data_IF_988786453571
#
_entry.id   IF_988786453571
#
_cell.length_a   1.000
_cell.length_b   1.000
_cell.length_c   1.000
_cell.angle_alpha   90.00
_cell.angle_beta   90.00
_cell.angle_gamma   90.00
#
_symmetry.space_group_name_H-M   'P 1'
#
loop_
_entity.id
_entity.type
_entity.pdbx_description
1 polymer ?
#
# COMPACT_ATOMS: atom_id res chain seq x y z
N UNK A 1 -0.82 -5.47 -29.68
CA UNK A 1 0.28 -4.75 -28.25
C UNK A 1 -0.57 -5.98 -26.94
N UNK A 2 0.41 -6.81 -26.84
CA UNK A 2 0.82 -7.48 -25.68
C UNK A 2 0.48 -7.04 -24.19
N UNK A 3 -0.21 -6.73 -23.31
CA UNK A 3 -0.15 -6.83 -21.85
C UNK A 3 1.16 -6.71 -21.15
N UNK A 4 1.48 -5.19 -20.83
CA UNK A 4 2.53 -5.36 -20.08
C UNK A 4 2.80 -5.88 -18.76
N UNK A 5 3.52 -6.48 -18.45
CA UNK A 5 3.14 -7.24 -16.44
C UNK A 5 3.42 -5.82 -15.79
N UNK A 6 2.72 -5.35 -14.74
CA UNK A 6 2.87 -4.59 -14.03
C UNK A 6 4.01 -5.10 -12.71
N UNK A 7 3.62 -6.12 -12.06
CA UNK A 7 4.03 -6.82 -10.72
C UNK A 7 4.17 -8.46 -11.37
N UNK A 8 5.01 -8.85 -10.85
CA UNK A 8 5.93 -10.10 -11.27
C UNK A 8 6.29 -10.38 -9.81
N UNK A 9 5.75 -11.65 -8.76
CA UNK A 9 6.20 -12.06 -7.93
C UNK A 9 7.26 -13.33 -8.48
N UNK A 10 8.17 -13.64 -7.89
CA UNK A 10 8.61 -15.40 -8.28
C UNK A 10 9.15 -15.91 -7.36
N UNK A 11 8.67 -17.00 -7.12
CA UNK A 11 9.49 -17.92 -5.89
C UNK A 11 9.12 -17.30 -4.97
N UNK A 12 8.14 -16.73 -4.43
CA UNK A 12 8.00 -16.07 -2.72
C UNK A 12 8.39 -17.02 -1.83
N UNK A 13 9.27 -16.85 -0.79
CA UNK A 13 8.97 -17.60 0.67
C UNK A 13 8.47 -16.84 1.45
N UNK A 14 7.60 -16.84 2.01
CA UNK A 14 7.59 -16.39 3.74
C UNK A 14 7.24 -17.08 4.67
N UNK A 15 8.32 -17.28 6.09
CA UNK A 15 8.53 -18.11 7.13
C UNK A 15 8.50 -17.09 8.50
N UNK A 16 7.34 -17.39 9.33
CA UNK A 16 7.07 -16.72 10.54
C UNK A 16 7.62 -18.66 11.72
N UNK A 17 7.92 -17.81 12.87
CA UNK A 17 7.68 -18.83 14.04
C UNK A 17 6.84 -20.15 13.94
N UNK A 18 7.22 -21.12 12.99
CA UNK A 18 5.97 -22.32 13.46
C UNK A 18 5.34 -21.93 12.54
N UNK A 19 5.46 -21.58 11.19
CA UNK A 19 4.50 -21.24 10.06
C UNK A 19 5.23 -21.01 8.54
N UNK A 20 4.72 -21.70 7.50
CA UNK A 20 5.63 -21.00 6.47
C UNK A 20 4.02 -20.76 5.66
N UNK A 21 4.09 -18.98 5.88
CA UNK A 21 3.01 -18.68 5.44
C UNK A 21 2.90 -18.09 3.85
N UNK A 22 4.16 -18.39 3.36
CA UNK A 22 3.80 -18.58 1.63
C UNK A 22 4.98 -19.41 0.93
N UNK A 23 5.12 -20.42 0.46
CA UNK A 23 5.81 -21.21 0.08
C UNK A 23 5.88 -21.35 -1.77
N UNK A 24 6.90 -20.60 -2.09
CA UNK A 24 7.52 -20.51 -3.40
C UNK A 24 6.36 -20.35 -4.13
N UNK A 25 5.64 -19.16 -3.67
CA UNK A 25 4.77 -18.57 -4.70
C UNK A 25 4.90 -17.23 -5.75
N UNK A 26 3.94 -17.64 -6.68
CA UNK A 26 4.10 -17.16 -7.93
C UNK A 26 2.48 -16.07 -8.25
N UNK A 27 3.25 -14.59 -8.82
CA UNK A 27 1.87 -13.89 -9.05
C UNK A 27 2.71 -13.09 -9.95
N UNK A 28 1.44 -13.21 -10.81
CA UNK A 28 1.64 -11.92 -11.93
C UNK A 28 0.69 -11.44 -12.32
N UNK A 29 0.58 -9.84 -12.42
CA UNK A 29 -0.48 -8.65 -12.27
C UNK A 29 -0.21 -8.28 -13.92
N UNK A 30 -0.89 -8.11 -14.79
CA UNK A 30 -0.91 -7.02 -15.96
C UNK A 30 -1.26 -5.38 -15.60
N UNK A 31 -1.08 -4.86 -16.45
CA UNK A 31 -0.85 -3.36 -16.34
C UNK A 31 -2.33 -3.25 -16.63
N UNK A 32 -3.15 -2.16 -16.35
CA UNK A 32 -4.78 -2.10 -16.45
C UNK A 32 -5.97 -3.54 -15.89
N UNK A 33 -5.19 -4.81 -15.49
CA UNK A 33 -6.32 -5.61 -15.08
C UNK A 33 -6.28 -5.56 -13.34
N UNK A 34 -7.85 -5.85 -13.14
CA UNK A 34 -8.43 -6.37 -11.88
C UNK A 34 -7.84 -7.30 -11.18
N UNK A 35 -6.41 -7.39 -10.51
CA UNK A 35 -6.58 -9.37 -10.11
C UNK A 35 -6.92 -9.29 -8.74
N UNK A 36 -8.24 -10.77 -9.01
CA UNK A 36 -8.31 -10.87 -7.68
C UNK A 36 -7.77 -12.14 -6.95
N UNK A 37 -6.95 -11.89 -5.58
CA UNK A 37 -6.66 -12.75 -4.94
C UNK A 37 -7.28 -13.59 -3.83
N UNK A 38 -7.80 -14.78 -4.56
CA UNK A 38 -8.62 -15.58 -3.53
C UNK A 38 -7.83 -16.84 -2.73
N UNK A 39 -8.64 -17.37 -1.60
CA UNK A 39 -8.14 -18.12 -1.34
C UNK A 39 -8.52 -18.28 0.42
N UNK A 40 -8.73 -19.37 1.36
CA UNK A 40 -9.09 -19.36 2.64
C UNK A 40 -8.53 -18.16 3.71
N UNK A 41 -8.66 -18.03 4.71
CA UNK A 41 -8.49 -17.73 5.74
C UNK A 41 -6.96 -18.14 6.16
N UNK A 42 -5.77 -17.25 6.22
CA UNK A 42 -4.59 -18.17 6.88
C UNK A 42 -3.79 -18.53 5.49
N UNK A 43 -4.62 -17.93 4.09
CA UNK A 43 -4.00 -19.30 2.86
C UNK A 43 -2.67 -18.13 2.61
N UNK A 44 -1.99 -17.42 3.29
CA UNK A 44 -0.96 -16.17 3.12
C UNK A 44 -1.10 -15.20 2.25
N UNK A 45 -2.54 -14.84 2.16
CA UNK A 45 -3.11 -13.56 0.99
C UNK A 45 -2.30 -12.10 1.40
N UNK A 46 -2.57 -11.73 2.73
CA UNK A 46 -1.72 -10.58 3.73
C UNK A 46 -0.37 -10.66 3.69
N UNK A 47 -0.13 -11.97 3.63
CA UNK A 47 1.55 -11.87 3.95
C UNK A 47 2.05 -11.63 2.26
N UNK A 48 1.50 -12.38 0.96
CA UNK A 48 1.84 -11.63 0.16
C UNK A 48 1.83 -9.86 -0.27
N UNK A 49 0.50 -9.96 -0.16
CA UNK A 49 0.40 -8.54 -0.11
C UNK A 49 0.98 -7.13 0.89
N UNK A 50 1.75 -7.84 1.54
CA UNK A 50 2.71 -6.91 2.57
C UNK A 50 4.03 -7.05 2.32
N UNK A 51 4.52 -8.04 1.71
CA UNK A 51 5.37 -8.13 0.77
C UNK A 51 6.00 -7.07 -0.55
N UNK A 52 4.76 -7.31 -1.40
CA UNK A 52 4.64 -6.39 -2.51
C UNK A 52 4.27 -4.95 -1.53
N UNK A 53 3.71 -4.41 -0.44
CA UNK A 53 4.11 -3.03 -0.09
C UNK A 53 5.42 -2.95 1.11
N UNK A 54 5.99 -3.64 1.33
CA UNK A 54 7.45 -3.16 1.76
C UNK A 54 7.17 -3.56 3.40
N UNK A 55 5.74 -3.93 4.18
CA UNK A 55 6.26 -4.52 5.37
C UNK A 55 6.69 -5.66 5.85
N UNK A 56 6.96 -6.49 4.71
CA UNK A 56 7.83 -7.91 5.21
C UNK A 56 8.49 -7.56 3.80
N UNK A 57 9.52 -8.14 5.01
CA UNK A 57 10.95 -9.20 3.53
C UNK A 57 10.25 -9.95 3.43
N UNK A 58 10.40 -10.83 2.07
CA UNK A 58 10.56 -12.29 1.70
C UNK A 58 11.66 -12.91 1.83
N UNK A 59 11.61 -14.25 2.36
CA UNK A 59 13.08 -14.85 2.88
C UNK A 59 13.69 -15.41 1.89
N UNK A 60 12.75 -15.54 0.52
CA UNK A 60 13.33 -16.51 -0.74
C UNK A 60 12.31 -15.46 -1.78
N UNK A 61 12.74 -15.53 -2.75
CA UNK A 61 12.21 -15.44 -4.56
C UNK A 61 12.09 -13.92 -4.96
N UNK A 62 11.89 -13.26 -5.68
CA UNK A 62 12.22 -11.81 -6.45
C UNK A 62 10.78 -11.26 -6.69
N UNK A 63 10.60 -10.07 -6.75
CA UNK A 63 9.68 -9.16 -6.63
C UNK A 63 9.96 -7.92 -7.70
N UNK A 64 9.83 -7.83 -9.29
CA UNK A 64 9.85 -7.45 -10.05
C UNK A 64 8.30 -6.37 -10.46
N UNK A 65 8.39 -4.85 -10.50
CA UNK A 65 7.81 -3.90 -11.16
C UNK A 65 8.16 -3.34 -12.56
N UNK A 66 7.05 -3.47 -13.67
CA UNK A 66 7.05 -3.22 -15.11
C UNK A 66 8.63 -3.59 -15.66
N UNK A 67 9.23 -5.33 -15.19
CA UNK A 67 10.14 -6.04 -15.45
C UNK A 67 11.74 -5.55 -15.15
N UNK A 68 11.65 -4.57 -13.76
CA UNK A 68 12.62 -4.58 -12.95
C UNK A 68 12.47 -4.67 -11.59
N UNK A 69 13.39 -5.65 -11.31
CA UNK A 69 14.30 -6.44 -9.84
C UNK A 69 13.63 -4.81 -9.07
N UNK A 70 13.12 -5.16 -7.78
CA UNK A 70 12.65 -4.24 -7.37
C UNK A 70 13.10 -5.07 -5.93
N UNK A 71 13.57 -4.50 -4.62
CA UNK A 71 14.16 -4.59 -3.14
C UNK A 71 13.45 -3.70 -2.22
N UNK A 72 12.29 -3.67 -1.56
CA UNK A 72 11.82 -2.83 -0.51
C UNK A 72 11.81 -3.10 0.77
N UNK A 73 12.89 -1.81 1.68
CA UNK A 73 12.92 -1.93 3.28
C UNK A 73 12.04 -1.48 3.95
N UNK A 74 11.32 -0.60 3.44
CA UNK A 74 10.46 -0.13 4.15
C UNK A 74 9.04 0.21 2.62
N UNK A 75 8.17 0.72 3.62
CA UNK A 75 6.35 0.86 3.13
C UNK A 75 6.78 1.97 2.22
N UNK A 76 7.56 2.89 2.27
CA UNK A 76 7.79 4.13 2.27
C UNK A 76 8.79 3.96 0.40
N UNK A 77 9.45 2.87 0.81
CA UNK A 77 10.02 2.49 -0.56
C UNK A 77 9.17 1.93 -1.98
N UNK A 78 8.17 1.28 -1.47
CA UNK A 78 6.77 0.55 -2.07
C UNK A 78 5.94 1.55 -2.53
N UNK A 79 5.80 2.47 -1.74
CA UNK A 79 4.50 3.71 -2.08
C UNK A 79 5.89 4.66 -3.24
N UNK A 80 6.73 4.96 -3.00
CA UNK A 80 7.67 5.72 -4.29
C UNK A 80 7.78 5.20 -5.23
N UNK A 81 7.71 3.53 -5.59
CA UNK A 81 7.60 2.58 -6.27
C UNK A 81 5.89 2.65 -7.35
N UNK A 82 5.33 3.57 -6.55
CA UNK A 82 3.79 3.30 -7.06
C UNK A 82 3.13 2.44 -6.22
N UNK A 83 3.45 1.48 -5.33
CA UNK A 83 2.41 0.67 -4.92
C UNK A 83 2.01 1.21 -3.46
N UNK A 84 0.84 1.43 -3.66
CA UNK A 84 -0.57 2.29 -2.46
C UNK A 84 -0.52 0.66 -2.25
N UNK A 85 -1.27 0.66 -1.02
CA UNK A 85 -2.31 -0.68 -0.46
C UNK A 85 -3.66 0.54 0.96
N UNK A 86 -4.55 -0.07 0.72
CA UNK A 86 -5.77 0.31 1.91
C UNK A 86 -6.02 -0.58 2.63
N UNK A 87 -5.72 -0.86 4.18
CA UNK A 87 -5.77 -1.75 4.72
C UNK A 87 -7.43 -1.56 5.34
N UNK A 88 -7.77 -3.30 5.53
CA UNK A 88 -8.58 -3.61 6.06
C UNK A 88 -8.75 -2.61 7.16
N UNK A 89 -8.14 -2.79 8.17
CA UNK A 89 -8.37 -2.17 9.12
C UNK A 89 -7.36 -0.60 9.51
N UNK A 90 -8.41 0.84 9.16
CA UNK A 90 -7.65 1.80 8.88
C UNK A 90 -7.71 2.27 10.63
N UNK A 91 -6.05 2.97 10.63
CA UNK A 91 -5.61 3.05 12.14
C UNK A 91 -5.57 4.76 11.94
N UNK A 92 -6.74 5.12 12.28
CA UNK A 92 -6.79 6.73 12.29
C UNK A 92 -6.57 7.37 13.80
N UNK A 93 -6.02 8.17 13.83
CA UNK A 93 -5.59 8.85 15.21
C UNK A 93 -7.03 9.99 15.64
N UNK A 94 -7.87 9.26 16.61
CA UNK A 94 -9.03 9.81 16.82
C UNK A 94 -8.54 11.31 17.39
N UNK A 95 -7.90 11.95 17.58
CA UNK A 95 -7.76 13.16 18.56
C UNK A 95 -7.57 14.08 17.10
N UNK A 96 -7.27 13.36 16.26
CA UNK A 96 -7.05 14.32 14.63
C UNK A 96 -8.08 14.64 13.65
N UNK A 97 -7.84 15.95 13.47
CA UNK A 97 -9.18 16.27 12.68
C UNK A 97 -8.83 15.29 11.20
N UNK A 98 -9.75 15.03 10.27
CA UNK A 98 -9.85 14.43 9.14
C UNK A 98 -8.71 14.88 8.11
N UNK A 99 -8.45 16.09 7.83
CA UNK A 99 -6.93 17.02 7.47
C UNK A 99 -5.84 16.19 7.96
N UNK A 100 -5.62 16.61 9.18
CA UNK A 100 -4.67 16.06 9.72
C UNK A 100 -3.88 14.38 9.31
N UNK A 101 -5.13 13.76 9.94
CA UNK A 101 -5.32 11.74 8.99
C UNK A 101 -4.59 12.22 7.73
N UNK A 102 -5.14 12.70 6.97
CA UNK A 102 -4.92 12.82 5.43
C UNK A 102 -3.83 13.08 4.94
N UNK A 103 -2.62 14.00 6.10
CA UNK A 103 -1.79 14.38 5.25
C UNK A 103 0.01 13.39 6.68
N UNK A 104 -0.74 12.93 7.21
CA UNK A 104 0.21 11.82 8.58
C UNK A 104 1.01 10.33 7.50
N UNK A 105 2.61 10.98 7.92
CA UNK A 105 3.31 10.45 7.03
C UNK A 105 3.58 11.09 5.31
N UNK A 106 2.87 12.31 5.31
CA UNK A 106 3.68 12.87 3.60
C UNK A 106 4.80 13.11 4.97
N UNK A 107 6.10 13.28 3.37
CA UNK A 107 7.44 13.67 3.64
C UNK A 107 7.98 15.26 3.83
N UNK A 108 6.86 15.76 3.64
CA UNK A 108 6.68 17.30 3.58
C UNK A 108 6.45 18.10 4.51
N UNK A 109 5.69 16.99 5.76
CA UNK A 109 4.87 17.43 6.91
C UNK A 109 6.33 18.18 7.74
N UNK A 110 6.80 19.53 7.53
CA UNK A 110 7.11 20.06 8.13
C UNK A 110 5.89 20.32 9.53
N UNK A 111 7.35 20.52 11.05
CA UNK A 111 6.57 20.57 11.93
C UNK A 111 5.38 21.94 12.10
N UNK A 112 5.54 22.83 11.13
CA UNK A 112 4.63 23.67 11.23
C UNK A 112 3.70 23.68 9.47
N UNK A 113 2.99 22.81 9.26
CA UNK A 113 1.75 22.13 8.02
C UNK A 113 0.99 23.84 8.68
N UNK A 114 1.00 24.89 7.24
CA UNK A 114 -0.05 25.50 7.23
C UNK A 114 -1.74 24.44 7.06
N UNK A 115 -2.15 24.75 8.39
CA UNK A 115 -2.94 23.82 8.76
C UNK A 115 -4.15 24.12 7.64
N UNK A 116 -4.48 25.25 7.08
CA UNK A 116 -5.32 25.89 5.80
C UNK A 116 -4.99 25.64 4.88
N UNK A 117 -3.84 25.70 4.03
CA UNK A 117 -3.12 24.74 3.23
C UNK A 117 -3.76 23.45 3.17
N UNK A 118 -3.66 22.48 4.08
CA UNK A 118 -3.66 21.14 4.16
C UNK A 118 -5.42 20.85 4.23
N UNK A 119 -6.08 21.72 5.21
CA UNK A 119 -7.46 21.59 4.51
C UNK A 119 -8.22 22.29 3.12
N UNK A 120 -7.38 23.15 2.99
CA UNK A 120 -8.16 23.18 1.25
C UNK A 120 -7.53 22.33 0.22
N UNK A 121 -6.45 21.45 0.48
CA UNK A 121 -5.84 20.50 -0.48
C UNK A 121 -6.87 19.19 -0.23
N UNK A 122 -7.54 19.19 1.01
CA UNK A 122 -8.34 17.59 1.45
C UNK A 122 -9.52 18.01 0.87
N UNK A 123 -10.21 19.29 0.98
CA UNK A 123 -11.43 19.73 0.09
C UNK A 123 -11.70 19.86 -1.12
N UNK A 124 -10.29 20.18 -1.94
CA UNK A 124 -9.87 20.10 -3.38
C UNK A 124 -9.98 18.68 -3.63
N UNK A 125 -9.45 17.74 -2.63
CA UNK A 125 -9.87 16.21 -3.19
C UNK A 125 -11.00 15.27 -3.19
N UNK A 126 -11.82 15.91 -1.99
CA UNK A 126 -12.90 14.92 -1.47
C UNK A 126 -14.25 15.98 -2.55
N UNK A 127 -13.89 17.30 -3.16
CA UNK A 127 -14.66 17.61 -4.48
C UNK A 127 -14.53 17.01 -5.70
N UNK A 128 -13.40 16.78 -5.80
CA UNK A 128 -13.18 16.20 -7.14
C UNK A 128 -13.30 14.76 -7.19
N UNK A 129 -13.48 14.22 -6.30
CA UNK A 129 -13.76 12.66 -5.75
C UNK A 129 -15.26 12.07 -5.41
N UNK A 130 -15.90 13.33 -5.02
CA UNK A 130 -17.48 13.18 -4.69
C UNK A 130 -17.84 12.76 -3.36
N UNK A 131 -16.81 13.00 -2.70
CA UNK A 131 -16.49 12.21 -0.47
C UNK A 131 -17.65 13.01 -0.37
N UNK A 132 -17.84 13.98 -0.17
CA UNK A 132 -18.30 14.70 0.93
C UNK A 132 -17.77 14.84 2.08
N UNK A 133 -16.36 15.03 2.24
CA UNK A 133 -15.67 14.84 3.66
C UNK A 133 -15.32 16.14 4.19
N UNK A 134 -15.83 16.45 5.36
CA UNK A 134 -15.39 17.81 6.06
C UNK A 134 -13.89 17.90 7.00
N UNK A 135 -12.89 18.51 5.99
CA UNK A 135 -11.43 17.79 6.49
C UNK A 135 -11.27 18.69 7.64
N UNK A 136 -12.14 19.50 8.68
CA UNK A 136 -12.35 19.79 9.64
C UNK A 136 -12.71 18.89 11.04
N UNK A 137 -13.54 18.12 10.37
CA UNK A 137 -14.78 16.95 11.42
C UNK A 137 -13.29 16.26 12.44
N UNK A 138 -13.51 16.03 13.34
CA UNK A 138 -13.16 14.83 13.98
C UNK A 138 -12.74 13.43 13.79
N UNK A 139 -12.40 12.79 13.92
CA UNK A 139 -12.55 11.66 13.56
C UNK A 139 -13.13 10.83 14.87
#
# INVERSE_FOLDING_TARGET
>A
MGLKTAVKMTGIVKKFPGVVANDHVNLEIMAGEVHALLGENGAGKSTLSNILTGLYRQDAGTVELSGKKVEFNSPRDALNAGIGMVHQHFRLVSTFTVAENVVLGESDSSLFMDQKAVAARVQELSDRYGLAVDPSARI
#
